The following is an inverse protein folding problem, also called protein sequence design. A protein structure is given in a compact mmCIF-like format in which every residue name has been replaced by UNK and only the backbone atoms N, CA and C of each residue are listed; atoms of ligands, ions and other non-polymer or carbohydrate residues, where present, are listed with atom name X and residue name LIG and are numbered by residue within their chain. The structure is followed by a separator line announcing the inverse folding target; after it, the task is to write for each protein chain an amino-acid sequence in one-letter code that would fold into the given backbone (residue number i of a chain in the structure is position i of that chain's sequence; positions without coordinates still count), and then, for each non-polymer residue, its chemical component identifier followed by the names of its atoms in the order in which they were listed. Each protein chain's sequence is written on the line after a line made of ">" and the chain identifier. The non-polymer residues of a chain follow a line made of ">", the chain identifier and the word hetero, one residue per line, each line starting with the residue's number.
data_IF_101045653532
#
_entry.id   IF_101045653532
#
_cell.length_a   1.000
_cell.length_b   1.000
_cell.length_c   1.000
_cell.angle_alpha   90.00
_cell.angle_beta   90.00
_cell.angle_gamma   90.00
#
_symmetry.space_group_name_H-M   'P 1'
#
loop_
_entity.id
_entity.type
_entity.pdbx_description
1 polymer ?
#
# COMPACT_ATOMS: atom_id res chain seq x y z
N UNK A 1 56.71 6.50 -10.96
CA UNK A 1 55.75 5.05 -10.50
C UNK A 1 54.42 6.11 -9.64
N UNK A 2 53.40 6.07 -11.05
CA UNK A 2 52.03 6.84 -10.46
C UNK A 2 50.93 6.19 -10.64
N UNK A 3 50.70 6.04 -9.26
CA UNK A 3 49.59 5.17 -8.87
C UNK A 3 47.97 6.04 -9.54
N UNK A 4 47.72 5.46 -10.59
CA UNK A 4 46.20 5.87 -10.66
C UNK A 4 45.16 5.87 -9.88
N UNK A 5 44.32 6.79 -8.90
CA UNK A 5 43.51 6.63 -8.10
C UNK A 5 42.17 6.65 -9.25
N UNK A 6 41.78 5.03 -9.24
CA UNK A 6 40.85 4.90 -10.28
C UNK A 6 39.58 4.76 -9.01
N UNK A 7 39.21 6.15 -8.90
CA UNK A 7 37.62 6.43 -8.19
C UNK A 7 37.00 5.87 -8.95
N UNK A 8 36.21 4.50 -8.87
CA UNK A 8 34.67 4.10 -9.21
C UNK A 8 33.56 5.18 -9.01
N UNK A 9 33.40 6.38 -9.70
CA UNK A 9 32.10 7.24 -9.16
C UNK A 9 31.08 6.56 -9.43
N UNK A 10 30.80 5.28 -8.57
CA UNK A 10 29.70 5.03 -8.26
C UNK A 10 28.21 6.38 -8.73
N UNK A 11 27.53 5.86 -10.24
CA UNK A 11 26.88 6.74 -10.77
C UNK A 11 25.26 6.60 -9.82
N UNK A 12 25.08 7.40 -9.16
CA UNK A 12 23.51 7.47 -7.99
C UNK A 12 22.42 7.11 -9.30
N UNK A 13 21.76 6.28 -8.93
CA UNK A 13 20.97 5.61 -9.91
C UNK A 13 20.01 6.84 -10.17
N UNK A 14 19.40 6.91 -10.96
CA UNK A 14 18.39 8.25 -11.86
C UNK A 14 17.24 8.58 -10.82
N UNK A 15 16.62 9.13 -10.61
CA UNK A 15 15.37 9.83 -9.86
C UNK A 15 14.50 9.29 -10.25
N UNK A 16 13.35 8.89 -9.73
CA UNK A 16 11.96 8.68 -10.12
C UNK A 16 11.50 9.32 -11.08
N UNK A 17 11.21 9.49 -12.48
CA UNK A 17 10.36 10.02 -13.32
C UNK A 17 9.14 10.45 -13.60
N UNK A 18 8.37 11.00 -12.26
CA UNK A 18 7.19 10.95 -12.43
C UNK A 18 6.25 11.69 -13.88
N UNK A 19 6.74 11.88 -14.73
CA UNK A 19 6.11 12.46 -15.91
C UNK A 19 6.14 11.06 -17.18
N UNK A 20 7.29 10.23 -16.64
CA UNK A 20 7.54 9.10 -17.63
C UNK A 20 6.46 8.03 -17.04
N UNK A 21 6.32 7.93 -15.54
CA UNK A 21 5.41 7.26 -14.63
C UNK A 21 3.75 7.35 -14.99
N UNK A 22 3.60 8.75 -14.99
CA UNK A 22 2.16 9.36 -16.22
C UNK A 22 1.79 9.23 -17.23
N UNK A 23 2.77 9.28 -18.26
CA UNK A 23 3.24 8.57 -19.53
C UNK A 23 2.56 7.00 -19.60
N UNK A 24 3.40 5.97 -18.43
CA UNK A 24 2.89 4.71 -19.09
C UNK A 24 2.19 4.24 -17.58
N UNK A 25 1.32 5.24 -17.65
CA UNK A 25 0.28 4.72 -16.44
C UNK A 25 -0.71 3.37 -16.79
N UNK A 26 -0.79 2.28 -16.06
CA UNK A 26 -0.99 0.81 -16.44
C UNK A 26 -2.65 1.03 -16.28
N UNK A 27 -3.63 0.96 -17.47
CA UNK A 27 -4.52 1.02 -17.15
C UNK A 27 -5.32 -0.46 -17.16
N UNK A 28 -6.99 -0.56 -17.92
CA UNK A 28 -7.42 -1.97 -17.45
C UNK A 28 -6.68 -3.29 -17.82
N UNK A 29 -6.37 -4.31 -17.08
CA UNK A 29 -5.43 -5.73 -16.91
C UNK A 29 -6.14 -6.64 -17.54
N UNK A 30 -7.67 -6.57 -17.64
CA UNK A 30 -8.18 -7.89 -18.55
C UNK A 30 -7.85 -8.42 -19.73
N UNK A 31 -7.26 -7.95 -20.55
CA UNK A 31 -6.62 -8.70 -21.95
C UNK A 31 -5.52 -8.91 -21.32
N UNK A 32 -4.66 -8.67 -20.14
CA UNK A 32 -3.43 -9.15 -19.88
C UNK A 32 -3.60 -10.77 -19.08
N UNK A 33 -4.85 -10.99 -18.58
CA UNK A 33 -4.78 -11.56 -17.62
C UNK A 33 -5.54 -12.96 -18.54
N UNK A 34 -4.56 -14.09 -18.19
CA UNK A 34 -4.98 -15.61 -18.62
C UNK A 34 -5.78 -15.93 -17.29
N UNK A 35 -6.88 -16.52 -16.99
CA UNK A 35 -7.77 -16.75 -16.09
C UNK A 35 -8.07 -18.30 -16.54
N UNK A 36 -8.01 -18.97 -17.44
CA UNK A 36 -8.12 -20.26 -17.84
C UNK A 36 -8.08 -21.16 -16.83
N UNK A 37 -7.22 -21.26 -16.06
CA UNK A 37 -7.06 -22.28 -14.73
C UNK A 37 -7.71 -21.91 -13.75
N UNK A 38 -8.63 -20.61 -13.67
CA UNK A 38 -9.02 -20.40 -12.12
C UNK A 38 -10.55 -21.03 -13.03
N UNK A 39 -10.53 -20.95 -14.23
CA UNK A 39 -12.01 -21.28 -14.41
C UNK A 39 -12.28 -22.49 -14.48
N UNK A 40 -11.61 -23.44 -14.00
CA UNK A 40 -11.50 -24.78 -14.18
C UNK A 40 -11.66 -25.59 -12.98
N UNK A 41 -11.49 -24.56 -11.47
CA UNK A 41 -11.56 -24.63 -10.06
C UNK A 41 -11.65 -23.74 -9.04
N UNK A 42 -13.12 -24.56 -8.68
CA UNK A 42 -13.12 -23.07 -7.37
C UNK A 42 -12.62 -22.79 -6.70
N UNK A 43 -12.58 -21.53 -6.70
CA UNK A 43 -11.16 -20.64 -5.46
C UNK A 43 -11.91 -21.02 -4.34
N UNK A 44 -10.53 -21.18 -3.52
CA UNK A 44 -10.71 -21.31 -2.03
C UNK A 44 -11.57 -20.27 -1.57
N UNK A 45 -12.43 -20.62 -0.55
CA UNK A 45 -13.34 -19.53 0.13
C UNK A 45 -12.40 -18.67 1.09
N UNK A 46 -11.28 -18.89 1.71
CA UNK A 46 -10.07 -17.71 1.78
C UNK A 46 -9.69 -16.93 0.80
N UNK A 47 -9.32 -17.36 -0.15
CA UNK A 47 -8.48 -16.78 -1.34
C UNK A 47 -9.27 -15.74 -1.10
N UNK A 48 -10.66 -16.15 -1.91
CA UNK A 48 -11.96 -14.94 -2.43
C UNK A 48 -12.04 -14.05 -1.24
N UNK A 49 -12.27 -14.45 -0.07
CA UNK A 49 -12.04 -13.19 0.76
C UNK A 49 -11.03 -12.07 1.06
N UNK A 50 -10.23 -13.33 0.95
CA UNK A 50 -8.86 -11.96 0.63
C UNK A 50 -9.05 -11.26 -0.76
N UNK A 51 -9.33 -11.78 -1.54
CA UNK A 51 -9.31 -10.94 -2.71
C UNK A 51 -10.25 -9.70 -2.84
N UNK A 52 -11.52 -10.31 -2.16
CA UNK A 52 -12.45 -9.24 -1.81
C UNK A 52 -11.58 -7.59 -0.79
N UNK A 53 -11.36 -8.39 -0.18
CA UNK A 53 -10.33 -7.35 0.98
C UNK A 53 -9.25 -6.62 0.17
N UNK A 54 -8.58 -7.44 -0.67
CA UNK A 54 -7.73 -6.62 -1.19
C UNK A 54 -8.61 -5.30 -2.20
N UNK A 55 -9.29 -6.14 -3.12
CA UNK A 55 -10.28 -4.93 -3.85
C UNK A 55 -10.45 -3.92 -3.59
N UNK A 56 -11.14 -4.20 -2.13
CA UNK A 56 -11.64 -2.78 -1.61
C UNK A 56 -10.68 -1.76 -1.09
N UNK A 57 -9.34 -2.54 -0.22
CA UNK A 57 -8.31 -1.53 -0.01
C UNK A 57 -7.99 -0.77 -1.40
N UNK A 58 -7.83 -1.47 -2.62
CA UNK A 58 -7.25 -0.72 -3.81
C UNK A 58 -8.17 0.24 -4.29
N UNK A 59 -9.85 -0.41 -4.27
CA UNK A 59 -10.61 0.65 -4.22
C UNK A 59 -11.04 2.37 -3.62
N UNK A 60 -11.06 2.02 -2.18
CA UNK A 60 -10.81 2.59 -1.74
C UNK A 60 -9.39 3.80 -1.52
N UNK A 61 -8.84 3.63 -2.18
CA UNK A 61 -7.24 4.71 -2.65
C UNK A 61 -7.83 6.29 -3.26
N UNK A 62 -9.17 6.11 -3.82
CA UNK A 62 -9.01 7.27 -4.46
C UNK A 62 -9.82 8.27 -3.25
N UNK A 63 -10.42 7.84 -2.18
CA UNK A 63 -11.08 8.67 -1.26
C UNK A 63 -9.90 8.93 -0.49
N UNK A 64 -8.76 8.25 -0.36
CA UNK A 64 -7.35 8.16 0.53
C UNK A 64 -7.03 9.57 -0.19
N UNK A 65 -6.65 9.44 -1.50
CA UNK A 65 -5.82 10.29 -2.40
C UNK A 65 -6.50 11.89 -1.99
N UNK A 66 -7.94 11.76 -2.05
CA UNK A 66 -8.60 12.80 -1.69
C UNK A 66 -8.33 13.54 -0.39
N UNK A 67 -8.37 12.79 0.31
CA UNK A 67 -8.22 12.85 1.74
C UNK A 67 -6.62 13.80 2.29
N UNK A 68 -5.18 13.07 1.22
CA UNK A 68 -4.26 13.83 1.57
C UNK A 68 -4.13 15.00 0.66
N UNK A 69 -5.04 15.34 -0.20
CA UNK A 69 -4.95 16.53 -1.41
C UNK A 69 -5.36 17.40 -0.72
N UNK A 70 -6.79 17.57 0.49
CA UNK A 70 -6.92 18.68 1.81
C UNK A 70 -5.72 19.02 2.04
N UNK A 71 -4.88 18.27 2.83
CA UNK A 71 -3.67 18.40 3.56
C UNK A 71 -2.25 19.75 2.76
N UNK A 72 -1.10 19.55 3.41
CA UNK A 72 -0.26 20.31 2.88
C UNK A 72 0.50 19.70 1.61
N UNK A 73 0.14 17.98 1.75
CA UNK A 73 0.89 17.65 0.28
C UNK A 73 0.11 18.05 -1.13
N UNK A 74 -0.86 18.88 -1.32
CA UNK A 74 -1.41 19.39 -2.60
C UNK A 74 -0.55 20.25 -3.15
N UNK A 75 1.01 21.01 -1.89
CA UNK A 75 1.39 22.21 -2.27
C UNK A 75 2.69 21.32 -3.16
N UNK A 76 3.25 20.05 -2.60
CA UNK A 76 4.02 19.31 -3.22
C UNK A 76 3.84 19.10 -5.00
N UNK A 77 3.48 19.35 -6.06
CA UNK A 77 3.44 19.16 -7.25
C UNK A 77 3.88 17.69 -7.71
N UNK A 78 5.17 17.24 -7.16
CA UNK A 78 5.89 16.26 -7.71
C UNK A 78 4.98 14.69 -7.05
N UNK A 79 4.49 15.21 -5.77
CA UNK A 79 3.96 14.24 -5.12
C UNK A 79 2.60 14.03 -5.51
N UNK A 80 1.85 15.11 -5.69
CA UNK A 80 1.03 15.46 -5.88
C UNK A 80 0.35 14.64 -7.55
N UNK A 81 1.31 14.51 -8.65
CA UNK A 81 1.18 13.88 -9.71
C UNK A 81 1.16 12.63 -9.35
N UNK A 82 2.11 11.84 -8.66
CA UNK A 82 2.38 10.71 -8.34
C UNK A 82 1.30 10.67 -7.50
N UNK A 83 0.68 11.15 -6.94
CA UNK A 83 -0.69 10.14 -6.23
C UNK A 83 -1.97 10.14 -7.08
N UNK A 84 -1.87 11.11 -8.35
CA UNK A 84 -3.18 10.81 -9.12
C UNK A 84 -2.61 9.63 -9.86
N UNK A 85 -1.43 9.41 -10.54
CA UNK A 85 -1.13 8.22 -11.21
C UNK A 85 -1.72 6.84 -10.15
N UNK A 86 -1.00 6.82 -9.24
CA UNK A 86 -0.79 5.92 -8.33
C UNK A 86 -2.46 5.43 -8.17
N UNK A 87 -3.37 6.37 -7.79
CA UNK A 87 -4.60 6.26 -7.38
C UNK A 87 -5.19 5.61 -8.51
N UNK A 88 -5.31 5.91 -9.61
CA UNK A 88 -5.43 5.74 -11.12
C UNK A 88 -5.40 3.94 -11.15
N UNK A 89 -3.73 3.67 -11.17
CA UNK A 89 -3.49 2.39 -11.13
C UNK A 89 -4.21 1.33 -10.01
N UNK A 90 -4.23 2.05 -8.83
CA UNK A 90 -5.02 1.12 -7.84
C UNK A 90 -6.48 0.81 -8.48
N UNK A 91 -6.98 1.47 -8.84
CA UNK A 91 -8.41 1.46 -9.45
C UNK A 91 -8.60 0.45 -10.44
N UNK A 92 -7.62 0.22 -11.52
CA UNK A 92 -7.58 -0.95 -12.09
C UNK A 92 -6.95 -2.37 -11.57
N UNK A 93 -6.49 -1.88 -10.77
CA UNK A 93 -5.88 -3.22 -9.68
C UNK A 93 -7.05 -3.99 -9.57
N UNK A 94 -7.88 -3.00 -8.44
CA UNK A 94 -9.07 -3.51 -8.20
C UNK A 94 -9.76 -3.87 -9.14
N UNK A 95 -10.63 -3.30 -10.73
CA UNK A 95 -10.97 -4.10 -11.14
C UNK A 95 -10.62 -5.42 -11.84
N UNK A 96 -9.15 -5.63 -12.17
CA UNK A 96 -8.52 -6.77 -12.41
C UNK A 96 -8.88 -7.98 -11.19
N UNK A 97 -8.76 -7.71 -9.69
CA UNK A 97 -9.87 -8.22 -9.03
C UNK A 97 -11.23 -8.60 -9.01
N UNK A 98 -11.70 -8.02 -9.30
CA UNK A 98 -13.10 -8.02 -9.70
C UNK A 98 -13.38 -9.02 -11.10
N UNK A 99 -12.79 -9.00 -11.84
CA UNK A 99 -12.07 -10.23 -13.64
C UNK A 99 -12.30 -11.22 -12.77
N UNK A 100 -11.26 -11.55 -11.52
CA UNK A 100 -10.72 -12.86 -10.86
C UNK A 100 -12.35 -13.38 -10.46
N UNK A 101 -12.60 -12.84 -9.89
CA UNK A 101 -14.11 -13.19 -9.08
C UNK A 101 -15.09 -13.38 -9.54
N UNK A 102 -15.45 -12.69 -11.02
CA UNK A 102 -15.95 -12.88 -12.02
C UNK A 102 -15.80 -14.24 -12.46
N UNK A 103 -15.06 -14.34 -12.84
CA UNK A 103 -14.24 -15.77 -13.60
C UNK A 103 -14.21 -17.12 -12.90
N UNK A 104 -13.86 -16.51 -11.44
CA UNK A 104 -14.23 -17.90 -10.59
C UNK A 104 -15.73 -18.32 -10.54
N UNK A 105 -16.75 -17.54 -10.65
CA UNK A 105 -17.92 -17.56 -10.33
C UNK A 105 -18.38 -17.30 -8.69
N UNK A 106 -17.95 -16.26 -8.37
CA UNK A 106 -17.79 -15.80 -6.72
C UNK A 106 -18.30 -14.21 -6.92
N UNK A 107 -19.57 -14.37 -5.66
CA UNK A 107 -19.86 -13.11 -5.68
C UNK A 107 -19.52 -11.49 -5.63
N UNK A 108 -19.02 -10.64 -5.87
CA UNK A 108 -18.45 -9.44 -6.01
C UNK A 108 -18.73 -8.61 -4.59
N UNK A 109 -20.00 -9.24 -4.17
CA UNK A 109 -20.21 -8.39 -2.67
C UNK A 109 -19.93 -9.35 -1.64
N UNK A 110 -19.80 -9.47 -0.36
CA UNK A 110 -19.33 -10.60 0.26
C UNK A 110 -21.13 -9.94 1.31
N UNK A 111 -22.18 -11.13 1.09
CA UNK A 111 -23.42 -11.31 1.58
C UNK A 111 -23.47 -11.02 2.87
N UNK A 112 -22.48 -11.20 3.86
CA UNK A 112 -22.43 -10.89 5.16
C UNK A 112 -22.02 -9.33 5.73
N UNK A 113 -21.30 -8.65 4.86
CA UNK A 113 -21.00 -7.30 5.50
C UNK A 113 -21.48 -5.89 4.54
N UNK A 114 -22.47 -6.17 3.92
CA UNK A 114 -22.90 -4.82 2.73
C UNK A 114 -23.35 -3.63 3.55
N UNK A 115 -24.19 -4.18 4.45
CA UNK A 115 -24.80 -2.90 5.14
C UNK A 115 -23.93 -2.17 6.58
N UNK A 116 -23.20 -2.71 7.39
CA UNK A 116 -21.77 -1.84 8.04
C UNK A 116 -20.94 -1.18 7.28
N UNK A 117 -20.41 -1.74 6.36
CA UNK A 117 -19.86 -1.32 5.52
C UNK A 117 -19.90 0.16 5.03
N UNK A 118 -21.36 0.21 4.63
CA UNK A 118 -21.45 1.26 3.83
C UNK A 118 -21.64 2.52 4.88
N UNK A 119 -22.48 1.88 6.24
CA UNK A 119 -22.27 2.95 7.49
C UNK A 119 -20.80 3.17 8.26
N UNK A 120 -20.05 2.69 8.28
CA UNK A 120 -18.68 3.02 8.12
C UNK A 120 -17.76 4.07 7.12
N UNK A 121 -17.97 3.30 5.97
CA UNK A 121 -17.28 4.49 5.04
C UNK A 121 -17.73 5.76 4.99
N UNK A 122 -19.32 5.98 5.21
CA UNK A 122 -20.20 7.36 5.21
C UNK A 122 -19.66 7.93 6.70
N UNK A 123 -19.24 7.00 7.68
CA UNK A 123 -18.91 7.92 8.90
C UNK A 123 -17.05 8.16 9.04
N UNK A 124 -16.70 7.71 8.06
CA UNK A 124 -15.02 7.96 7.45
C UNK A 124 -14.95 9.16 6.89
N UNK A 125 -15.91 8.95 6.15
CA UNK A 125 -16.10 10.54 5.00
C UNK A 125 -16.87 11.56 5.64
N UNK A 126 -17.58 11.77 6.91
CA UNK A 126 -18.15 12.60 7.63
C UNK A 126 -16.93 13.55 8.84
N UNK A 127 -15.76 12.67 8.89
CA UNK A 127 -15.49 12.77 10.37
C UNK A 127 -14.02 13.22 10.17
N UNK A 128 -13.63 12.99 8.76
CA UNK A 128 -12.08 12.66 8.81
C UNK A 128 -11.61 13.93 8.29
N UNK A 129 -12.00 14.87 7.42
CA UNK A 129 -11.26 15.69 6.60
C UNK A 129 -11.13 17.16 7.30
N UNK A 130 -12.01 17.50 8.25
CA UNK A 130 -12.12 18.66 9.10
C UNK A 130 -11.23 18.68 10.39
N UNK A 131 -10.80 17.47 10.94
CA UNK A 131 -9.50 17.20 11.93
C UNK A 131 -8.29 17.36 11.57
N UNK A 132 -8.20 16.96 10.26
CA UNK A 132 -6.70 16.44 9.54
C UNK A 132 -6.41 18.10 8.83
N UNK A 133 -7.02 18.31 8.24
CA UNK A 133 -7.41 20.10 8.08
C UNK A 133 -6.50 20.88 8.77
N UNK A 134 -6.87 21.29 9.94
CA UNK A 134 -6.50 21.68 11.24
C UNK A 134 -4.96 21.59 11.11
N UNK A 135 -4.93 20.48 11.57
CA UNK A 135 -4.02 19.71 12.33
C UNK A 135 -2.62 19.46 11.45
N UNK A 136 -2.73 20.09 9.78
CA UNK A 136 -2.01 19.74 8.56
C UNK A 136 -1.52 21.56 8.81
N UNK A 137 -2.25 22.50 8.99
CA UNK A 137 -1.87 23.80 8.92
C UNK A 137 -0.81 24.08 9.59
N UNK A 138 0.05 23.76 10.17
CA UNK A 138 1.01 23.98 11.40
C UNK A 138 2.31 23.06 10.74
N UNK A 139 1.94 21.22 9.82
CA UNK A 139 2.97 20.43 9.86
C UNK A 139 3.69 20.69 8.49
N UNK A 140 3.22 21.96 7.61
CA UNK A 140 3.39 21.71 6.11
C UNK A 140 4.47 20.85 5.84
N UNK A 141 5.50 20.95 4.90
CA UNK A 141 6.14 19.99 4.15
C UNK A 141 6.71 18.78 5.03
N UNK A 142 7.01 18.70 6.05
CA UNK A 142 7.21 17.37 7.23
C UNK A 142 6.04 16.90 7.16
N UNK A 143 4.83 16.77 6.96
CA UNK A 143 3.35 16.21 6.97
C UNK A 143 3.47 15.47 5.36
N UNK A 144 4.15 15.73 4.15
CA UNK A 144 4.37 14.69 3.32
C UNK A 144 5.15 13.83 3.56
N UNK A 145 6.46 14.08 4.08
CA UNK A 145 7.18 12.66 4.50
C UNK A 145 6.29 11.66 5.18
N UNK A 146 5.36 12.24 6.15
CA UNK A 146 4.87 11.19 6.87
C UNK A 146 3.69 10.27 6.09
N UNK A 147 3.06 11.24 5.04
CA UNK A 147 2.04 10.52 4.12
C UNK A 147 2.98 9.73 3.17
N UNK A 148 3.51 10.22 2.52
CA UNK A 148 4.67 9.30 1.62
C UNK A 148 4.87 7.69 2.41
N UNK A 149 5.77 8.49 3.44
CA UNK A 149 6.65 6.83 3.91
C UNK A 149 5.19 5.74 4.53
N UNK A 150 4.32 6.13 5.42
CA UNK A 150 2.92 5.52 5.81
C UNK A 150 2.22 5.01 4.41
N UNK A 151 2.36 5.31 3.18
CA UNK A 151 2.15 5.16 1.63
C UNK A 151 2.83 3.77 1.23
N UNK A 152 4.12 4.21 1.67
CA UNK A 152 4.95 3.01 1.28
C UNK A 152 5.08 1.79 2.16
N UNK A 153 4.50 2.16 3.94
CA UNK A 153 4.76 0.63 4.64
C UNK A 153 3.26 -0.01 3.98
N UNK A 154 2.60 0.87 3.82
CA UNK A 154 1.07 0.15 3.17
C UNK A 154 1.39 -0.27 1.60
N UNK A 155 2.06 -0.16 0.77
CA UNK A 155 3.01 -0.73 -0.08
C UNK A 155 3.07 -2.05 0.22
N UNK A 156 4.16 -2.31 1.51
CA UNK A 156 5.01 -3.01 1.36
C UNK A 156 3.95 -4.81 2.50
N UNK A 157 2.39 -3.76 3.10
CA UNK A 157 1.92 -4.82 3.76
C UNK A 157 0.71 -5.01 3.25
N UNK A 158 0.50 -4.53 1.49
CA UNK A 158 -0.66 -5.52 0.89
C UNK A 158 0.32 -5.77 -0.07
N UNK A 159 1.36 -5.57 -0.51
CA UNK A 159 2.36 -6.72 -1.47
C UNK A 159 2.29 -8.01 -0.59
N UNK A 160 2.76 -7.85 0.59
CA UNK A 160 2.74 -9.30 1.63
C UNK A 160 1.55 -10.28 1.38
N UNK A 161 0.34 -9.51 1.29
CA UNK A 161 -0.63 -10.22 1.12
C UNK A 161 -1.07 -10.82 -0.26
N UNK A 162 -0.57 -10.12 -1.49
CA UNK A 162 -0.98 -10.70 -2.56
C UNK A 162 0.33 -11.70 -2.80
N UNK A 163 1.39 -11.74 -1.94
CA UNK A 163 2.30 -12.55 -1.80
C UNK A 163 2.10 -13.79 -1.22
N UNK A 164 1.30 -13.76 -0.56
CA UNK A 164 0.63 -14.87 0.44
C UNK A 164 -0.81 -15.44 -0.26
N UNK A 165 -1.41 -15.07 -1.29
CA UNK A 165 -2.54 -15.42 -1.97
C UNK A 165 -1.78 -16.21 -3.04
N UNK A 166 -0.86 -15.87 -3.67
CA UNK A 166 -0.38 -16.70 -4.61
C UNK A 166 0.60 -18.34 -4.18
N UNK A 167 1.06 -17.86 -3.10
CA UNK A 167 1.16 -19.15 -2.42
C UNK A 167 0.62 -19.91 -1.66
N UNK A 168 -0.74 -19.26 -1.24
CA UNK A 168 -1.87 -20.26 -0.92
C UNK A 168 -2.58 -21.10 -1.85
N UNK A 169 -2.83 -20.26 -3.38
CA UNK A 169 -3.56 -20.90 -4.68
C UNK A 169 -2.71 -20.17 -5.73
N UNK A 170 -2.14 -21.33 -6.47
CA UNK A 170 -1.14 -21.47 -7.09
C UNK A 170 -1.96 -20.95 -8.78
N UNK A 171 -3.32 -20.80 -8.94
CA UNK A 171 -4.00 -20.65 -10.59
C UNK A 171 -3.79 -18.54 -10.15
N UNK A 172 -3.78 -17.83 -8.98
CA UNK A 172 -3.53 -16.91 -8.40
C UNK A 172 -2.31 -16.32 -9.37
N UNK A 173 -1.25 -16.71 -9.35
CA UNK A 173 0.32 -16.04 -9.45
C UNK A 173 0.53 -15.24 -10.81
N UNK A 174 -0.58 -15.77 -11.98
CA UNK A 174 -0.36 -14.61 -13.22
C UNK A 174 -0.83 -13.14 -12.60
N UNK A 175 -2.22 -12.84 -11.91
CA UNK A 175 -2.80 -12.11 -11.27
C UNK A 175 -1.70 -11.18 -10.75
N UNK A 176 -1.15 -11.97 -9.38
CA UNK A 176 -0.11 -11.60 -8.33
C UNK A 176 1.43 -11.12 -9.04
N UNK A 177 1.80 -12.06 -9.86
CA UNK A 177 2.78 -11.16 -10.20
C UNK A 177 2.75 -9.77 -10.96
N UNK A 178 2.02 -9.74 -12.16
CA UNK A 178 1.54 -8.85 -12.31
C UNK A 178 0.93 -7.24 -11.88
N UNK A 179 0.21 -7.67 -10.44
CA UNK A 179 -0.44 -6.88 -9.66
C UNK A 179 1.38 -6.13 -8.31
N UNK A 180 2.05 -7.20 -8.39
CA UNK A 180 3.49 -6.73 -7.69
C UNK A 180 4.19 -6.23 -9.15
N UNK A 181 4.11 -5.97 -10.18
CA UNK A 181 4.92 -5.57 -10.94
C UNK A 181 4.29 -3.97 -11.01
N UNK A 182 3.20 -3.59 -11.20
CA UNK A 182 2.83 -2.63 -10.98
C UNK A 182 3.11 -2.22 -9.35
N UNK A 183 2.86 -2.23 -8.04
CA UNK A 183 3.39 -2.21 -7.41
C UNK A 183 4.79 -1.53 -6.51
N UNK A 184 5.65 -2.38 -7.15
CA UNK A 184 7.15 -2.08 -7.40
C UNK A 184 7.46 -0.70 -8.34
N UNK A 185 6.50 -0.21 -8.81
CA UNK A 185 6.82 1.08 -9.39
C UNK A 185 6.41 2.53 -8.14
N UNK A 186 5.28 1.88 -7.49
CA UNK A 186 4.81 2.83 -6.37
C UNK A 186 5.51 2.58 -4.89
N UNK A 187 6.13 1.45 -4.96
CA UNK A 187 7.31 1.09 -4.31
C UNK A 187 8.16 1.90 -4.06
N UNK A 188 9.22 2.01 -5.58
CA UNK A 188 10.01 3.17 -5.70
C UNK A 188 10.34 4.52 -5.74
N UNK A 189 8.62 4.69 -5.98
CA UNK A 189 8.54 6.70 -6.02
C UNK A 189 8.50 6.63 -4.37
N UNK A 190 8.01 5.69 -3.68
CA UNK A 190 7.39 5.91 -2.11
C UNK A 190 9.11 5.84 -1.28
N UNK A 191 9.49 5.12 -1.40
CA UNK A 191 10.93 5.08 -0.66
C UNK A 191 11.98 5.82 -1.34
N UNK A 192 11.96 6.32 -2.42
CA UNK A 192 12.86 7.68 -2.89
C UNK A 192 12.87 8.55 -2.21
N UNK A 193 11.23 9.23 -2.05
CA UNK A 193 10.76 10.58 -1.31
C UNK A 193 10.84 10.27 0.10
N UNK A 194 10.42 9.48 1.04
CA UNK A 194 10.17 8.82 2.04
C UNK A 194 11.82 8.49 2.61
N UNK A 195 12.89 8.41 1.58
CA UNK A 195 14.11 8.23 2.20
C UNK A 195 14.95 10.10 2.47
N UNK A 196 14.67 10.77 0.63
CA UNK A 196 15.04 11.96 0.87
C UNK A 196 14.39 12.94 1.35
N UNK A 197 13.03 12.61 2.02
CA UNK A 197 12.82 13.86 2.96
C UNK A 197 12.75 13.69 4.26
N UNK A 198 13.14 12.30 5.14
CA UNK A 198 13.18 11.81 6.10
C UNK A 198 15.09 12.20 5.90
N UNK A 199 15.56 12.00 5.54
CA UNK A 199 17.10 12.74 5.63
C UNK A 199 17.61 13.83 5.82
N UNK A 200 16.33 14.48 5.05
CA UNK A 200 16.71 16.38 5.38
C UNK A 200 15.81 16.60 6.60
N UNK A 201 15.13 16.36 7.28
CA UNK A 201 14.49 16.98 8.35
C UNK A 201 13.92 16.19 9.88
N UNK A 202 15.39 16.38 11.14
CA UNK A 202 14.56 15.64 11.95
C UNK A 202 13.01 15.62 12.57
N UNK A 203 12.36 16.98 11.91
CA UNK A 203 10.92 16.99 12.80
C UNK A 203 10.27 16.34 11.65
N UNK A 204 10.28 15.85 10.60
CA UNK A 204 9.99 15.08 9.32
C UNK A 204 9.95 13.66 9.99
N UNK A 205 11.44 13.33 10.56
CA UNK A 205 11.16 11.89 11.21
C UNK A 205 10.38 11.74 12.38
N UNK A 206 10.11 13.12 13.55
CA UNK A 206 9.15 12.63 14.33
C UNK A 206 7.79 12.83 14.14
N UNK A 207 7.19 13.64 13.62
CA UNK A 207 6.39 13.27 12.79
C UNK A 207 5.79 11.89 12.07
N UNK A 208 6.84 11.37 10.87
CA UNK A 208 6.53 9.90 10.53
C UNK A 208 6.53 9.47 11.80
N UNK A 209 7.28 9.21 12.72
CA UNK A 209 7.20 8.22 13.93
C UNK A 209 5.87 7.96 14.52
N UNK A 210 5.25 9.30 14.80
CA UNK A 210 3.79 9.24 15.43
C UNK A 210 3.12 8.88 14.80
N UNK A 211 3.24 8.95 13.27
CA UNK A 211 2.10 8.09 12.06
C UNK A 211 2.20 6.70 11.71
N UNK A 212 3.49 6.34 12.27
CA UNK A 212 3.34 4.58 11.80
C UNK A 212 2.59 4.32 12.86
N UNK A 213 3.58 4.75 14.33
CA UNK A 213 2.86 3.93 15.46
C UNK A 213 1.28 4.30 15.72
N UNK A 214 0.73 4.93 15.29
CA UNK A 214 -0.97 5.13 14.79
C UNK A 214 -1.72 4.76 14.20
N UNK A 215 -1.20 4.87 12.74
CA UNK A 215 -1.84 4.40 11.57
C UNK A 215 -2.02 2.53 12.28
N UNK A 216 -3.40 2.15 11.58
CA UNK A 216 -3.85 1.11 11.26
C UNK A 216 -3.31 0.30 10.24
N UNK A 217 -3.09 -1.19 9.75
CA UNK A 217 -2.76 -1.77 8.79
C UNK A 217 -2.77 -3.23 8.33
N UNK A 218 -3.74 -3.17 6.95
CA UNK A 218 -3.24 -1.96 6.25
C UNK A 218 -4.22 -0.60 6.46
N UNK A 219 -3.86 0.49 5.50
CA UNK A 219 -4.22 1.80 5.72
C UNK A 219 -6.17 1.76 5.23
N UNK A 220 -6.77 2.04 6.05
CA UNK A 220 -7.97 1.49 5.35
C UNK A 220 -8.77 0.39 6.18
N UNK A 221 -8.31 -0.33 6.96
CA UNK A 221 -8.54 -1.50 7.72
C UNK A 221 -9.51 -1.31 8.54
N UNK A 222 -9.84 0.09 9.44
CA UNK A 222 -10.74 0.50 10.20
C UNK A 222 -12.01 0.94 9.33
N UNK A 223 -12.00 0.79 7.89
CA UNK A 223 -13.16 1.19 7.01
C UNK A 223 -13.85 0.09 6.98
N UNK A 224 -13.13 -1.32 6.92
CA UNK A 224 -13.90 -2.45 7.07
C UNK A 224 -14.14 -2.92 8.51
N UNK A 225 -15.16 -4.37 8.61
CA UNK A 225 -15.55 -5.40 9.26
C UNK A 225 -14.27 -5.60 10.65
N UNK A 226 -14.65 -5.70 11.59
CA UNK A 226 -13.75 -6.40 12.31
C UNK A 226 -13.10 -7.69 12.11
N UNK A 227 -14.29 -8.44 11.54
CA UNK A 227 -13.92 -9.83 11.27
C UNK A 227 -12.57 -10.01 10.07
N UNK A 228 -13.13 -8.97 9.24
CA UNK A 228 -12.06 -8.57 7.50
C UNK A 228 -10.79 -8.40 8.26
N UNK A 229 -10.58 -7.64 9.23
CA UNK A 229 -9.28 -6.94 9.59
C UNK A 229 -8.54 -8.40 10.15
N UNK A 230 -9.05 -9.18 11.08
CA UNK A 230 -9.03 -10.42 11.95
C UNK A 230 -8.76 -11.64 11.32
N UNK A 231 -9.71 -11.21 10.23
CA UNK A 231 -9.17 -12.66 8.89
C UNK A 231 -7.75 -12.05 8.03
N UNK A 232 -7.64 -10.83 8.09
CA UNK A 232 -6.32 -10.68 7.11
C UNK A 232 -5.47 -10.24 7.83
N UNK A 233 -5.31 -10.41 9.05
CA UNK A 233 -4.09 -10.70 10.33
C UNK A 233 -3.86 -11.74 9.84
N UNK A 234 -4.79 -12.62 10.67
CA UNK A 234 -4.28 -14.16 10.34
C UNK A 234 -4.48 -14.65 9.48
N UNK A 235 -4.54 -14.61 8.17
CA UNK A 235 -3.85 -15.02 7.33
C UNK A 235 -2.81 -14.55 6.45
N UNK A 236 -2.49 -13.89 6.45
CA UNK A 236 -1.39 -12.92 5.99
C UNK A 236 -0.33 -13.24 6.76
N UNK A 237 -0.29 -13.07 8.26
CA UNK A 237 0.84 -12.85 8.98
C UNK A 237 0.41 -13.87 9.91
N UNK A 238 -0.49 -14.67 10.21
CA UNK A 238 -0.64 -15.62 11.46
C UNK A 238 0.91 -17.11 10.93
N UNK A 239 1.24 -17.69 9.97
CA UNK A 239 1.95 -18.64 9.54
C UNK A 239 3.46 -18.13 10.01
N UNK A 240 4.07 -19.16 10.45
CA UNK A 240 5.81 -18.97 10.49
C UNK A 240 6.01 -17.98 9.22
N UNK A 241 6.09 -18.03 7.96
CA UNK A 241 6.57 -17.29 6.67
C UNK A 241 5.66 -16.08 6.88
N UNK A 242 4.37 -15.92 7.28
CA UNK A 242 3.37 -14.97 7.42
C UNK A 242 4.45 -13.62 8.49
N UNK A 243 4.39 -14.57 9.82
CA UNK A 243 5.38 -13.67 10.83
C UNK A 243 6.97 -13.44 10.69
N UNK A 244 7.54 -14.10 10.13
CA UNK A 244 8.97 -13.65 8.74
C UNK A 244 8.71 -12.52 7.96
N UNK A 245 7.55 -12.80 7.28
CA UNK A 245 7.37 -11.51 6.94
C UNK A 245 7.01 -9.52 7.21
N UNK A 246 6.64 -10.25 8.03
CA UNK A 246 5.99 -8.76 8.91
C UNK A 246 7.48 -8.29 9.90
N UNK A 247 8.25 -9.47 10.03
CA UNK A 247 9.09 -9.18 10.55
C UNK A 247 10.42 -8.49 10.01
N UNK A 248 10.07 -8.98 8.05
CA UNK A 248 10.78 -8.30 6.89
C UNK A 248 10.70 -6.40 6.81
N UNK A 249 8.94 -6.75 7.29
CA UNK A 249 8.55 -5.41 6.75
C UNK A 249 9.05 -4.29 8.14
N UNK A 250 9.24 -4.84 9.00
CA UNK A 250 9.32 -3.91 10.08
C UNK A 250 11.06 -3.82 10.16
N UNK A 251 11.69 -4.67 9.89
CA UNK A 251 13.20 -4.15 9.89
C UNK A 251 13.53 -3.15 8.73
N UNK A 252 12.67 -3.27 7.51
CA UNK A 252 12.33 -2.26 6.27
C UNK A 252 12.36 -0.60 6.95
N UNK A 253 11.29 -0.71 7.87
CA UNK A 253 10.98 0.41 8.82
C UNK A 253 11.31 0.78 9.50
N UNK A 254 12.62 -0.08 10.22
CA UNK A 254 13.40 0.02 11.57
C UNK A 254 14.66 1.18 10.50
N UNK A 255 14.57 0.55 9.11
CA UNK A 255 16.14 1.19 8.61
C UNK A 255 15.93 1.85 7.50
N UNK A 256 14.80 2.77 8.05
CA UNK A 256 14.03 4.21 7.41
C UNK A 256 14.75 5.43 7.91
N UNK A 257 15.70 6.34 7.24
CA UNK A 257 16.28 7.30 8.21
C UNK A 257 15.74 8.21 9.53
N UNK A 258 15.65 7.58 10.32
CA UNK A 258 15.41 8.30 11.72
C UNK A 258 14.27 7.56 12.47
N UNK A 259 13.80 6.66 11.62
CA UNK A 259 12.65 6.19 12.79
C UNK A 259 13.06 4.90 13.63
N UNK A 260 13.98 3.72 13.14
CA UNK A 260 14.60 3.31 13.99
C UNK A 260 13.71 2.15 14.78
N UNK A 261 14.52 1.39 15.35
CA UNK A 261 13.80 -0.13 15.59
C UNK A 261 12.33 -0.13 16.13
N UNK A 262 12.56 0.39 17.30
CA UNK A 262 11.24 0.64 18.44
C UNK A 262 9.87 1.05 17.63
N UNK A 263 10.17 1.40 16.42
CA UNK A 263 8.75 1.82 15.12
C UNK A 263 8.64 0.43 14.79
N UNK A 264 9.61 0.07 13.97
CA UNK A 264 9.34 -1.50 13.75
C UNK A 264 9.12 -2.81 14.67
N UNK A 265 9.64 -2.56 15.54
CA UNK A 265 8.83 -3.82 16.76
C UNK A 265 7.43 -3.39 16.83
N UNK A 266 6.91 -1.92 17.00
CA UNK A 266 5.83 -1.51 17.47
C UNK A 266 4.61 -2.04 15.88
N UNK A 267 5.50 -1.56 14.93
CA UNK A 267 4.58 -2.34 13.58
C UNK A 267 4.28 -3.77 13.38
N UNK A 268 5.65 -4.61 13.82
CA UNK A 268 5.60 -6.20 13.78
C UNK A 268 4.70 -6.78 14.89
N UNK A 269 4.62 -5.76 15.67
CA UNK A 269 3.26 -6.04 16.91
C UNK A 269 2.12 -6.28 16.49
N UNK A 270 1.47 -5.73 15.67
CA UNK A 270 0.44 -5.22 14.92
C UNK A 270 -0.31 -6.17 13.73
N UNK A 271 0.87 -6.39 13.51
CA UNK A 271 0.61 -6.94 12.09
C UNK A 271 0.44 -8.55 12.59
N UNK A 272 1.12 -8.96 13.49
CA UNK A 272 1.15 -10.75 13.89
C UNK A 272 -0.13 -10.55 14.86
N UNK A 273 -0.93 -11.57 14.49
CA UNK A 273 -1.96 -11.32 15.54
C UNK A 273 -2.02 -12.30 16.83
#
# INVERSE_FOLDING_TARGET
>A
MTASDDRTTATAAPLFDVREFARTARGSHRSELDLSDLAKAPLPADAARLIRILRDLERSTMQRMRNLLVTATHKDARVTAFLTTWAFERFWIADALDYVLETAGEPLENPDTGRPRKLLSERAERRGPIRRAIAAGFAGSQLVAAHVTAGLVDEWVVSAAYRRLSSATASLRPVVDLVLSVKARHIRFLSEEAERRLTASPRAQRLTRRELTRSPWPIGALESPAEDRSFFESFVFGSPEGRAEAGRIAGLVAALPGIGAGVGSTLNARLVP
#
